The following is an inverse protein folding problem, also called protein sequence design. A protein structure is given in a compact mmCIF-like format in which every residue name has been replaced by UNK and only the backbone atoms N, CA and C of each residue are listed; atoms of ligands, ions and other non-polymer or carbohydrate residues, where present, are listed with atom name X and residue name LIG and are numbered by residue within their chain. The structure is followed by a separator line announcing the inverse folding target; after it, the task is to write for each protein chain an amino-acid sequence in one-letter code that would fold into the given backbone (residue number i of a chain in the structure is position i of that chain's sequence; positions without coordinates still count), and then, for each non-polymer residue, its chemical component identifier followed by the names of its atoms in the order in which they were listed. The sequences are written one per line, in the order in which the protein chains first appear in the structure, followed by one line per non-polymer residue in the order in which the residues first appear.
data_IF_523453404579
#
_entry.id   IF_523453404579
#
_cell.length_a   1.000
_cell.length_b   1.000
_cell.length_c   1.000
_cell.angle_alpha   90.00
_cell.angle_beta   90.00
_cell.angle_gamma   90.00
#
_symmetry.space_group_name_H-M   'P 1'
#
loop_
_entity.id
_entity.type
_entity.pdbx_description
1 polymer ?
#
# COMPACT_ATOMS: atom_id res chain seq x y z
N UNK A 1 68.08 3.76 9.58
CA UNK A 1 66.76 3.69 10.52
C UNK A 1 65.89 5.17 10.56
N UNK A 2 65.57 5.22 8.89
CA UNK A 2 64.79 6.46 9.04
C UNK A 2 63.08 5.96 9.10
N UNK A 3 61.95 6.57 9.31
CA UNK A 3 60.91 5.84 9.79
C UNK A 3 59.83 6.56 8.54
N UNK A 4 59.20 5.18 8.12
CA UNK A 4 58.04 5.61 7.68
C UNK A 4 57.09 5.84 8.21
N UNK A 5 56.58 7.43 7.50
CA UNK A 5 55.23 7.89 8.06
C UNK A 5 53.64 7.32 7.55
N UNK A 6 53.17 5.93 8.07
CA UNK A 6 51.75 5.84 7.11
C UNK A 6 50.78 6.84 7.49
N UNK A 7 50.28 7.77 6.42
CA UNK A 7 48.95 8.39 6.16
C UNK A 7 47.76 8.07 6.36
N UNK A 8 47.29 7.63 7.56
CA UNK A 8 45.84 7.35 7.17
C UNK A 8 45.27 8.18 6.49
N UNK A 9 44.31 7.74 5.97
CA UNK A 9 43.54 9.09 4.88
C UNK A 9 42.08 8.56 5.40
N UNK A 10 41.56 8.98 6.62
CA UNK A 10 40.02 8.80 7.05
C UNK A 10 38.57 9.39 6.05
N UNK A 11 38.88 8.43 4.98
CA UNK A 11 37.42 8.83 4.28
C UNK A 11 36.48 9.37 5.08
N UNK A 12 36.44 10.60 5.09
CA UNK A 12 35.19 11.32 5.54
C UNK A 12 33.56 10.89 3.89
N UNK A 13 33.13 9.96 4.58
CA UNK A 13 31.74 10.18 3.89
C UNK A 13 30.96 10.91 4.24
N UNK A 14 30.31 12.13 2.87
CA UNK A 14 29.60 13.05 2.82
C UNK A 14 28.31 12.41 3.44
N UNK A 15 28.19 13.38 4.83
CA UNK A 15 26.91 13.39 5.56
C UNK A 15 25.99 14.02 4.48
N UNK A 16 24.70 13.26 4.15
CA UNK A 16 24.24 13.42 3.15
C UNK A 16 22.99 14.42 3.78
N UNK A 17 22.25 14.95 3.03
CA UNK A 17 21.36 15.99 3.49
C UNK A 17 19.73 15.45 3.83
N UNK A 18 19.16 15.93 4.89
CA UNK A 18 17.81 15.60 5.12
C UNK A 18 16.83 14.73 3.95
N UNK A 19 17.05 15.59 2.95
CA UNK A 19 16.38 15.45 1.43
C UNK A 19 16.88 13.88 1.33
N UNK A 20 18.02 14.22 1.03
CA UNK A 20 18.47 12.99 0.34
C UNK A 20 18.23 11.22 1.37
N UNK A 21 18.27 11.60 2.25
CA UNK A 21 18.00 10.77 3.05
C UNK A 21 16.32 10.50 3.30
N UNK A 22 15.90 11.38 3.04
CA UNK A 22 14.71 11.22 2.66
C UNK A 22 13.55 10.62 1.88
N UNK A 23 14.14 11.23 0.16
CA UNK A 23 14.15 10.63 -0.83
C UNK A 23 14.62 9.16 -1.24
N UNK A 24 16.21 8.82 -0.40
CA UNK A 24 16.42 7.45 -0.70
C UNK A 24 15.20 6.83 0.53
N UNK A 25 14.57 6.95 1.12
CA UNK A 25 13.80 6.15 1.94
C UNK A 25 12.50 6.04 1.62
N UNK A 26 12.28 7.14 0.54
CA UNK A 26 10.69 6.86 -0.47
C UNK A 26 10.80 5.63 -1.20
N UNK A 27 11.92 6.11 -2.05
CA UNK A 27 12.70 4.60 -3.09
C UNK A 27 12.32 3.35 -2.51
N UNK A 28 12.92 3.51 -0.95
CA UNK A 28 12.92 1.31 -0.61
C UNK A 28 11.64 1.39 -0.26
N UNK A 29 10.96 2.49 0.06
CA UNK A 29 9.20 2.42 0.09
C UNK A 29 8.68 1.49 -1.07
N UNK A 30 8.76 2.31 -2.05
CA UNK A 30 8.18 1.71 -3.75
C UNK A 30 9.28 0.49 -3.64
N UNK A 31 10.33 0.43 -3.25
CA UNK A 31 10.68 -0.91 -3.29
C UNK A 31 10.51 -2.75 -2.29
N UNK A 32 9.64 -2.09 -1.82
CA UNK A 32 9.27 -3.01 -0.66
C UNK A 32 10.29 -3.42 0.50
N UNK A 33 11.39 -2.32 0.97
CA UNK A 33 12.41 -2.39 1.26
C UNK A 33 11.88 -1.50 2.80
N UNK A 34 11.23 -2.49 3.43
CA UNK A 34 10.85 -0.98 4.37
C UNK A 34 11.74 -1.10 5.90
N UNK A 35 12.53 -2.17 6.17
CA UNK A 35 13.74 -1.99 7.10
C UNK A 35 14.52 -0.83 6.78
N UNK A 36 15.12 -1.40 5.57
CA UNK A 36 16.22 0.09 5.15
C UNK A 36 15.48 1.41 5.03
N UNK A 37 14.38 1.62 4.57
CA UNK A 37 13.46 2.53 4.39
C UNK A 37 13.20 3.36 5.55
N UNK A 38 12.98 2.95 6.47
CA UNK A 38 12.96 3.48 8.15
C UNK A 38 13.69 4.02 8.46
N UNK A 39 14.97 3.17 7.74
CA UNK A 39 16.56 3.89 8.37
C UNK A 39 16.71 4.74 8.02
N UNK A 40 16.49 5.00 6.65
CA UNK A 40 16.95 6.31 6.04
C UNK A 40 16.19 7.33 6.29
N UNK A 41 14.62 7.58 6.64
CA UNK A 41 13.52 8.42 6.96
C UNK A 41 13.80 8.31 8.50
N UNK A 42 14.37 7.61 9.82
CA UNK A 42 14.64 8.53 10.62
C UNK A 42 16.18 8.91 10.44
N UNK A 43 16.78 9.31 9.92
CA UNK A 43 17.94 9.51 9.63
C UNK A 43 17.49 10.93 9.23
N UNK A 44 16.81 11.26 8.25
CA UNK A 44 15.81 11.89 7.78
C UNK A 44 15.49 13.13 8.70
N UNK A 45 14.85 12.49 9.74
CA UNK A 45 13.46 13.05 10.91
C UNK A 45 14.56 13.29 11.86
N UNK A 46 15.71 12.85 11.69
CA UNK A 46 16.68 13.50 13.02
C UNK A 46 17.61 14.95 12.37
N UNK A 47 17.51 14.70 11.35
CA UNK A 47 17.87 16.07 10.72
C UNK A 47 16.74 16.99 10.43
N UNK A 48 16.09 17.12 9.98
CA UNK A 48 14.75 18.07 10.35
C UNK A 48 13.56 17.23 10.69
N UNK A 49 13.00 17.82 11.92
CA UNK A 49 12.40 17.14 12.54
C UNK A 49 10.69 18.06 12.54
N UNK A 50 10.61 18.85 11.71
CA UNK A 50 9.46 19.42 11.25
C UNK A 50 8.45 19.29 9.98
N UNK A 51 7.66 18.67 9.91
CA UNK A 51 6.61 18.05 8.92
C UNK A 51 6.42 19.62 8.35
N UNK A 52 6.41 19.97 6.98
CA UNK A 52 5.76 20.88 6.20
C UNK A 52 5.59 20.58 4.55
N UNK A 53 4.77 21.05 4.22
CA UNK A 53 4.14 21.28 3.03
C UNK A 53 5.11 22.38 1.55
N UNK A 54 5.26 21.97 0.84
CA UNK A 54 6.07 22.60 -0.10
C UNK A 54 7.76 23.34 0.21
N UNK A 55 8.18 22.20 0.62
CA UNK A 55 9.92 22.40 1.47
C UNK A 55 11.11 22.74 0.53
N UNK A 56 11.12 23.68 0.40
CA UNK A 56 12.37 23.16 -0.76
C UNK A 56 13.49 22.47 -0.70
N UNK A 57 13.61 22.02 -1.84
CA UNK A 57 15.09 21.35 -1.91
C UNK A 57 15.97 21.11 -3.41
N UNK A 58 15.38 22.36 -3.84
CA UNK A 58 16.37 22.95 -4.68
C UNK A 58 16.02 24.41 -5.54
N UNK A 59 16.82 24.62 -6.60
CA UNK A 59 16.30 25.70 -7.41
C UNK A 59 14.93 25.16 -8.10
N UNK A 60 13.74 25.93 -7.33
CA UNK A 60 12.62 25.52 -8.01
C UNK A 60 11.94 23.92 -7.91
N UNK A 61 12.59 23.18 -6.67
CA UNK A 61 12.09 22.01 -6.78
C UNK A 61 11.48 22.07 -5.17
N UNK A 62 10.13 21.45 -4.78
CA UNK A 62 9.35 21.44 -3.92
C UNK A 62 9.08 19.82 -3.61
N UNK A 63 8.77 19.52 -2.30
CA UNK A 63 8.15 18.07 -1.81
C UNK A 63 7.45 18.69 -0.31
N UNK A 64 6.67 17.81 -0.33
CA UNK A 64 5.64 17.59 0.95
C UNK A 64 6.53 17.10 1.77
N UNK A 65 7.14 17.31 2.43
CA UNK A 65 7.51 16.84 3.39
C UNK A 65 7.13 16.06 5.11
N UNK A 66 6.67 14.96 5.16
CA UNK A 66 5.82 13.65 5.56
C UNK A 66 6.63 12.64 6.05
N UNK A 67 7.67 13.06 6.90
CA UNK A 67 8.13 11.99 7.57
C UNK A 67 7.72 11.22 8.14
N UNK A 68 6.58 11.42 9.25
CA UNK A 68 5.96 10.44 10.43
C UNK A 68 5.19 9.56 9.61
N UNK A 69 4.39 10.01 8.58
CA UNK A 69 3.38 9.52 7.69
C UNK A 69 4.27 8.40 7.11
N UNK A 70 5.40 8.46 6.19
CA UNK A 70 6.16 7.59 5.52
C UNK A 70 6.82 6.39 6.64
N UNK A 71 7.32 6.93 7.74
CA UNK A 71 7.48 6.53 9.21
C UNK A 71 6.65 5.11 9.26
N UNK A 72 5.47 5.41 9.33
CA UNK A 72 4.43 4.20 9.93
C UNK A 72 4.10 3.83 8.74
N UNK A 73 4.66 3.94 7.33
CA UNK A 73 4.55 2.97 5.96
C UNK A 73 5.30 1.88 6.22
N UNK A 74 6.69 2.70 6.49
CA UNK A 74 7.66 1.19 6.68
C UNK A 74 7.77 0.78 8.02
N UNK A 75 7.68 1.01 9.15
CA UNK A 75 6.91 0.24 10.45
C UNK A 75 6.02 -0.55 10.15
N UNK A 76 5.06 -0.55 9.35
CA UNK A 76 3.80 -1.51 9.02
C UNK A 76 4.64 -2.23 7.99
N UNK A 77 5.39 -1.88 7.15
CA UNK A 77 5.95 -3.15 5.94
C UNK A 77 7.07 -4.12 6.65
N UNK A 78 7.86 -3.86 7.67
CA UNK A 78 8.36 -4.51 8.61
C UNK A 78 7.44 -5.70 9.78
N UNK A 79 6.25 -5.30 9.78
CA UNK A 79 5.87 -5.70 11.01
C UNK A 79 5.95 -5.04 12.29
N UNK A 80 6.36 -4.11 12.40
CA UNK A 80 6.41 -3.38 13.74
C UNK A 80 5.30 -2.12 13.76
N UNK A 81 3.89 -3.25 14.25
CA UNK A 81 2.71 -2.57 14.21
C UNK A 81 2.19 -1.04 15.52
N UNK A 82 2.97 -1.38 16.18
CA UNK A 82 2.68 -0.42 17.27
C UNK A 82 3.54 0.72 17.16
N UNK A 83 4.46 0.61 16.51
CA UNK A 83 5.61 1.92 15.94
C UNK A 83 4.86 2.51 14.81
N UNK A 84 4.65 1.51 14.04
CA UNK A 84 3.80 2.12 12.52
C UNK A 84 2.07 3.50 13.54
N UNK A 85 1.68 2.48 14.46
CA UNK A 85 0.66 3.28 14.86
C UNK A 85 0.97 4.66 15.71
N UNK A 86 1.92 4.47 16.24
CA UNK A 86 2.70 5.97 17.24
C UNK A 86 3.08 6.96 15.76
N UNK A 87 3.58 6.15 14.59
CA UNK A 87 3.99 7.37 14.15
C UNK A 87 2.83 8.23 12.71
N UNK A 88 1.80 7.09 12.60
CA UNK A 88 0.55 7.39 11.80
C UNK A 88 0.08 8.34 12.93
N UNK A 89 -0.08 8.23 14.39
CA UNK A 89 -0.70 9.33 15.09
C UNK A 89 0.52 11.04 15.45
N UNK A 90 1.01 10.76 15.04
CA UNK A 90 2.09 12.02 15.06
C UNK A 90 1.88 12.71 13.47
N UNK A 91 1.76 12.15 12.45
CA UNK A 91 1.17 12.35 11.08
C UNK A 91 -0.30 13.02 11.24
N UNK A 92 -0.83 12.67 11.81
CA UNK A 92 -2.44 12.82 12.55
C UNK A 92 -2.41 14.31 12.94
N UNK A 93 -1.79 14.29 13.87
CA UNK A 93 -1.64 15.72 14.76
C UNK A 93 -0.94 16.69 14.55
N UNK A 94 -0.25 16.61 13.58
CA UNK A 94 0.05 17.80 12.46
C UNK A 94 -0.71 18.44 11.52
N UNK A 95 -1.85 17.59 10.75
CA UNK A 95 -2.59 18.02 10.32
C UNK A 95 -2.16 17.81 8.81
N UNK A 96 -0.56 17.96 8.53
CA UNK A 96 0.10 18.26 7.43
C UNK A 96 -0.19 17.78 6.09
N UNK A 97 0.33 15.99 6.75
CA UNK A 97 -0.28 14.87 5.42
C UNK A 97 -1.81 15.15 5.20
N UNK A 98 -2.87 15.43 6.38
CA UNK A 98 -4.23 15.54 5.83
C UNK A 98 -4.34 16.82 4.70
N UNK A 99 -3.42 17.53 4.41
CA UNK A 99 -3.62 18.83 3.29
C UNK A 99 -2.47 18.35 2.18
N UNK A 100 -1.92 17.48 2.03
CA UNK A 100 -1.25 17.20 1.05
C UNK A 100 -1.77 16.55 -0.19
N UNK A 101 -1.49 16.67 -1.10
CA UNK A 101 -2.40 15.77 -2.45
C UNK A 101 -1.99 14.78 -2.34
N UNK A 102 -0.73 14.48 -2.00
CA UNK A 102 -0.09 12.57 -1.99
C UNK A 102 0.24 12.13 -0.27
N UNK A 103 -0.11 12.71 0.64
CA UNK A 103 -0.01 12.71 1.75
C UNK A 103 -1.84 12.19 1.76
N UNK A 104 -2.78 12.76 1.83
CA UNK A 104 -4.04 12.79 2.64
C UNK A 104 -4.41 11.43 2.00
N UNK A 105 -4.61 10.72 0.26
CA UNK A 105 -4.74 9.36 0.30
C UNK A 105 -3.91 8.21 1.55
N UNK A 106 -2.87 8.93 1.15
CA UNK A 106 -2.01 8.03 2.21
C UNK A 106 -2.04 7.83 3.76
N UNK A 107 -2.54 9.04 4.52
CA UNK A 107 -3.23 8.58 5.91
C UNK A 107 -4.46 7.93 5.71
N UNK A 108 -5.22 8.25 5.06
CA UNK A 108 -6.55 7.84 5.42
C UNK A 108 -6.46 5.92 4.88
N UNK A 109 -5.60 5.93 3.72
CA UNK A 109 -5.18 4.23 3.64
C UNK A 109 -4.75 3.58 5.03
N UNK A 110 -3.79 4.60 5.39
CA UNK A 110 -2.95 3.67 6.70
C UNK A 110 -3.83 3.71 8.17
N UNK A 111 -4.61 4.78 7.90
CA UNK A 111 -5.92 4.90 9.11
C UNK A 111 -6.73 3.87 9.26
N UNK A 112 -7.22 3.30 8.27
CA UNK A 112 -8.12 2.03 7.81
C UNK A 112 -7.45 0.87 8.11
N UNK A 113 -6.06 0.58 7.75
CA UNK A 113 -5.29 -0.47 7.88
C UNK A 113 -5.08 -0.48 9.27
N UNK A 114 -4.24 0.57 9.84
CA UNK A 114 -3.87 0.05 11.28
C UNK A 114 -4.45 0.17 12.38
N UNK A 115 -5.69 0.61 12.64
CA UNK A 115 -6.92 0.77 13.28
C UNK A 115 -7.73 -0.28 13.38
N UNK A 116 -8.24 -0.43 11.88
CA UNK A 116 -9.26 -1.47 11.84
C UNK A 116 -10.60 -0.66 11.42
N UNK A 117 -11.58 -1.08 12.42
CA UNK A 117 -12.89 0.10 12.03
C UNK A 117 -12.81 1.13 12.22
N UNK A 118 -13.29 2.32 12.44
CA UNK A 118 -13.43 3.94 13.14
C UNK A 118 -13.39 3.50 14.65
N UNK A 119 -14.01 2.59 15.10
CA UNK A 119 -14.53 2.17 16.06
C UNK A 119 -13.60 1.44 17.17
N UNK A 120 -12.49 0.69 16.67
CA UNK A 120 -11.50 0.16 17.18
C UNK A 120 -11.93 -1.53 17.32
N UNK A 121 -13.07 -1.53 17.38
CA UNK A 121 -13.75 -2.90 16.94
C UNK A 121 -13.45 -4.46 16.98
N UNK A 122 -12.72 -3.86 15.50
CA UNK A 122 -12.09 -4.95 14.48
C UNK A 122 -10.82 -5.01 14.84
N UNK A 123 -10.00 -6.34 14.93
CA UNK A 123 -8.39 -6.05 14.70
C UNK A 123 -8.15 -5.89 12.93
N UNK A 124 -8.91 -6.23 12.24
CA UNK A 124 -8.99 -6.27 10.60
C UNK A 124 -9.94 -5.39 10.21
N UNK A 125 -9.32 -4.52 9.02
CA UNK A 125 -9.89 -3.84 8.27
C UNK A 125 -11.70 -3.78 8.06
N UNK A 126 -12.74 -3.51 7.80
CA UNK A 126 -14.19 -3.95 8.53
C UNK A 126 -14.39 -4.60 7.27
N UNK A 127 -14.03 -4.31 5.94
CA UNK A 127 -13.88 -4.88 4.55
C UNK A 127 -13.67 -5.95 4.52
N UNK A 128 -12.55 -7.06 5.76
CA UNK A 128 -12.12 -8.09 5.60
C UNK A 128 -12.63 -9.14 6.42
N UNK A 129 -13.68 -8.20 6.89
CA UNK A 129 -14.96 -9.40 8.13
C UNK A 129 -15.68 -10.43 7.37
N UNK A 130 -15.96 -11.37 6.19
CA UNK A 130 -16.77 -11.95 5.72
C UNK A 130 -16.48 -13.27 5.69
N UNK A 131 -17.96 -13.96 5.69
CA UNK A 131 -17.78 -15.71 5.73
C UNK A 131 -17.31 -16.29 4.53
N UNK A 132 -16.36 -16.79 4.31
CA UNK A 132 -15.93 -17.69 3.02
C UNK A 132 -16.60 -18.34 1.90
N UNK A 133 -16.96 -18.10 1.04
CA UNK A 133 -18.05 -18.84 0.12
C UNK A 133 -17.21 -20.04 -0.28
N UNK A 134 -17.22 -21.50 -0.92
CA UNK A 134 -16.82 -22.53 -1.29
C UNK A 134 -15.91 -22.11 -2.76
N UNK A 135 -14.96 -22.21 -3.17
CA UNK A 135 -14.50 -21.81 -4.33
C UNK A 135 -14.95 -22.81 -5.48
N UNK A 136 -14.78 -22.22 -6.53
CA UNK A 136 -15.70 -22.29 -7.92
C UNK A 136 -14.31 -23.20 -9.10
N UNK A 137 -13.33 -22.64 -8.89
CA UNK A 137 -12.32 -23.39 -9.69
C UNK A 137 -11.53 -24.88 -7.98
N UNK A 138 -11.48 -26.33 -9.00
CA UNK A 138 -10.80 -27.30 -8.25
C UNK A 138 -9.37 -26.28 -7.77
N UNK A 139 -8.88 -27.27 -6.92
CA UNK A 139 -7.71 -26.78 -6.29
C UNK A 139 -6.26 -27.41 -7.18
N UNK A 140 -6.66 -28.16 -8.07
CA UNK A 140 -5.44 -28.14 -9.22
C UNK A 140 -5.51 -26.61 -10.49
N UNK A 141 -6.59 -26.37 -10.41
CA UNK A 141 -6.83 -25.42 -11.50
C UNK A 141 -6.13 -24.37 -10.74
N UNK A 142 -6.83 -24.21 -9.38
CA UNK A 142 -6.11 -23.04 -8.51
C UNK A 142 -4.36 -23.25 -8.76
N UNK A 143 -3.73 -24.04 -8.13
CA UNK A 143 -2.48 -24.41 -8.12
C UNK A 143 -1.62 -23.60 -9.59
N UNK A 144 -2.06 -24.16 -11.11
CA UNK A 144 -1.85 -24.38 -11.87
C UNK A 144 -2.02 -22.57 -12.38
N UNK A 145 -3.01 -22.06 -11.64
CA UNK A 145 -3.39 -20.53 -12.05
C UNK A 145 -2.77 -19.13 -11.20
N UNK A 146 -1.99 -20.49 -9.85
CA UNK A 146 -1.15 -19.24 -9.16
C UNK A 146 0.33 -19.66 -9.51
N UNK A 147 0.72 -20.61 -9.99
CA UNK A 147 2.18 -20.94 -10.91
C UNK A 147 1.96 -20.38 -12.30
N UNK A 148 1.27 -19.79 -12.83
CA UNK A 148 1.03 -19.71 -14.23
C UNK A 148 1.41 -17.61 -13.94
N UNK A 149 0.75 -17.20 -12.79
CA UNK A 149 0.71 -15.66 -12.17
C UNK A 149 2.35 -15.46 -12.11
N UNK A 150 2.75 -16.33 -11.16
CA UNK A 150 4.22 -16.20 -10.25
C UNK A 150 4.86 -16.51 -11.67
N UNK A 151 5.08 -16.96 -12.15
CA UNK A 151 5.69 -17.13 -13.92
C UNK A 151 5.77 -15.54 -14.30
N UNK A 152 4.69 -15.30 -14.31
CA UNK A 152 3.86 -14.30 -15.43
C UNK A 152 4.54 -12.72 -14.46
N UNK A 153 4.67 -12.42 -13.20
CA UNK A 153 5.31 -12.07 -12.56
C UNK A 153 6.54 -11.90 -11.86
N UNK A 154 7.26 -12.72 -12.81
CA UNK A 154 9.08 -12.86 -12.38
C UNK A 154 8.75 -13.57 -10.51
N UNK A 155 8.38 -14.39 -10.18
CA UNK A 155 8.33 -14.29 -8.93
C UNK A 155 7.91 -16.42 -8.95
N UNK A 156 8.76 -16.60 -7.88
CA UNK A 156 9.05 -17.78 -7.81
C UNK A 156 7.98 -18.67 -7.07
N UNK A 157 7.35 -19.66 -8.02
CA UNK A 157 6.42 -20.22 -7.71
C UNK A 157 5.66 -21.09 -6.61
N UNK A 158 7.05 -21.33 -6.13
CA UNK A 158 7.05 -22.08 -4.37
C UNK A 158 7.12 -21.02 -3.28
N UNK A 159 6.96 -19.58 -3.51
CA UNK A 159 7.02 -19.21 -2.69
C UNK A 159 5.73 -18.73 -1.87
N UNK A 160 5.41 -18.83 -0.65
CA UNK A 160 4.50 -18.66 0.62
C UNK A 160 4.72 -17.34 0.94
N UNK A 161 5.85 -16.23 0.41
CA UNK A 161 5.77 -14.97 0.26
C UNK A 161 5.57 -14.15 -0.92
N UNK A 162 4.37 -14.15 -1.97
CA UNK A 162 4.48 -13.41 -3.11
C UNK A 162 4.28 -12.05 -2.61
N UNK A 163 4.80 -10.87 -3.23
CA UNK A 163 4.65 -9.67 -3.28
C UNK A 163 3.45 -9.27 -3.77
N UNK A 164 3.01 -8.09 -2.68
CA UNK A 164 1.87 -7.82 -3.07
C UNK A 164 1.15 -7.25 -5.01
N UNK A 165 1.73 -7.27 -5.57
CA UNK A 165 1.45 -7.00 -6.93
C UNK A 165 1.06 -8.96 -7.85
N UNK A 166 2.20 -9.53 -7.18
CA UNK A 166 1.79 -10.73 -7.40
C UNK A 166 0.34 -11.50 -6.87
N UNK A 167 0.45 -11.21 -5.54
CA UNK A 167 -0.98 -11.48 -5.20
C UNK A 167 -2.25 -10.56 -5.83
N UNK A 168 -2.17 -9.64 -6.67
CA UNK A 168 -2.77 -8.49 -6.74
C UNK A 168 -3.37 -9.09 -8.31
N UNK A 169 -2.45 -9.27 -9.09
CA UNK A 169 -2.71 -9.74 -10.55
C UNK A 169 -3.28 -11.66 -10.03
N UNK A 170 -2.94 -12.54 -9.18
CA UNK A 170 -3.80 -13.79 -9.14
C UNK A 170 -5.30 -13.30 -8.91
N UNK A 171 -5.58 -12.44 -7.84
CA UNK A 171 -7.04 -11.96 -7.36
C UNK A 171 -7.56 -11.60 -8.49
N UNK A 172 -6.68 -10.81 -9.42
CA UNK A 172 -8.05 -10.15 -10.58
C UNK A 172 -7.90 -11.63 -11.92
N UNK A 173 -6.72 -12.58 -11.83
CA UNK A 173 -6.94 -13.93 -12.81
C UNK A 173 -8.65 -14.50 -11.93
N UNK A 174 -8.42 -14.79 -10.74
CA UNK A 174 -9.21 -15.31 -10.24
C UNK A 174 -11.09 -14.80 -10.31
N UNK A 175 -10.62 -13.07 -10.38
CA UNK A 175 -12.42 -12.51 -10.49
C UNK A 175 -12.63 -12.81 -12.19
N UNK A 176 -11.67 -13.16 -12.99
CA UNK A 176 -12.07 -13.71 -14.31
C UNK A 176 -12.62 -14.92 -14.64
N UNK A 177 -12.00 -15.68 -13.63
CA UNK A 177 -12.34 -17.30 -13.35
C UNK A 177 -13.93 -17.78 -13.10
N UNK A 178 -14.26 -16.72 -11.84
CA UNK A 178 -15.66 -16.06 -11.33
C UNK A 178 -15.32 -16.65 -9.86
N UNK A 179 -14.33 -17.22 -9.23
CA UNK A 179 -13.59 -17.72 -8.20
C UNK A 179 -13.88 -16.57 -7.29
N UNK A 180 -14.38 -15.45 -6.72
CA UNK A 180 -14.37 -14.56 -5.87
C UNK A 180 -14.31 -14.61 -4.59
N UNK A 181 -13.93 -15.88 -3.90
CA UNK A 181 -14.10 -16.43 -2.50
C UNK A 181 -12.57 -16.18 -2.58
N UNK A 182 -12.11 -17.00 -3.26
CA UNK A 182 -10.47 -16.90 -3.35
C UNK A 182 -9.51 -15.63 -3.51
N UNK A 183 -10.14 -14.99 -4.97
CA UNK A 183 -10.17 -13.19 -5.08
C UNK A 183 -9.75 -12.66 -4.66
N UNK A 184 -11.00 -12.46 -3.66
CA UNK A 184 -10.94 -12.05 -2.28
C UNK A 184 -9.89 -11.77 -0.98
N UNK A 185 -9.51 -13.28 -1.16
CA UNK A 185 -8.23 -13.96 -0.19
C UNK A 185 -7.06 -12.68 -0.65
N UNK A 186 -6.45 -13.15 -1.63
CA UNK A 186 -5.26 -12.73 -2.68
C UNK A 186 -5.56 -11.53 -2.70
N UNK A 187 -6.41 -10.65 -2.87
CA UNK A 187 -6.63 -9.14 -3.05
C UNK A 187 -6.41 -8.64 -1.20
N UNK A 188 -7.20 -9.18 -0.54
CA UNK A 188 -6.89 -8.42 0.80
C UNK A 188 -5.06 -8.43 1.64
N UNK A 189 -4.68 -9.68 0.97
CA UNK A 189 -3.36 -10.51 1.66
C UNK A 189 -2.50 -8.84 0.60
N UNK A 190 -3.03 -8.73 -0.87
CA UNK A 190 -2.27 -7.36 -1.46
C UNK A 190 -2.51 -6.48 -0.63
N UNK A 191 -3.56 -5.94 -0.09
CA UNK A 191 -3.80 -4.56 0.33
C UNK A 191 -2.87 -4.33 1.62
N UNK A 192 -2.81 -5.84 2.34
CA UNK A 192 -2.51 -6.02 3.72
C UNK A 192 -0.53 -5.63 4.02
N UNK A 193 -0.08 -5.47 2.16
CA UNK A 193 1.17 -5.74 2.10
C UNK A 193 1.47 -4.22 1.47
N UNK A 194 0.37 -3.62 0.42
CA UNK A 194 0.74 -2.57 0.03
C UNK A 194 -1.06 -1.73 0.38
N UNK A 195 -1.18 -0.95 0.90
CA UNK A 195 -2.50 -0.57 1.07
C UNK A 195 -2.97 0.60 -0.19
N UNK A 196 -2.18 1.36 -0.49
CA UNK A 196 -2.42 2.74 -1.25
C UNK A 196 -2.60 2.32 -2.82
N UNK A 197 -3.88 2.67 -3.27
CA UNK A 197 -3.81 2.63 -4.59
C UNK A 197 -2.96 3.56 -5.55
N UNK A 198 -2.56 3.12 -6.55
CA UNK A 198 -1.79 3.94 -7.57
C UNK A 198 -2.20 3.19 -8.96
N UNK A 199 -2.28 4.60 -10.02
CA UNK A 199 -2.23 4.44 -11.37
C UNK A 199 -1.25 4.23 -11.48
N UNK A 200 -0.61 2.93 -12.60
CA UNK A 200 0.83 2.67 -12.88
C UNK A 200 2.01 2.45 -11.87
N UNK A 201 1.61 1.87 -10.98
CA UNK A 201 2.28 1.52 -10.14
C UNK A 201 3.26 0.05 -10.29
N UNK A 202 4.09 0.78 -10.17
CA UNK A 202 5.80 -0.25 -10.61
C UNK A 202 5.85 -1.30 -9.82
N UNK A 203 5.50 -2.66 -10.83
CA UNK A 203 5.57 -4.07 -9.62
C UNK A 203 7.06 -4.04 -9.87
N UNK A 204 7.80 -5.12 -10.64
CA UNK A 204 9.33 -5.42 -10.71
C UNK A 204 10.03 -4.79 -12.18
N UNK A 205 11.20 -4.48 -12.25
CA UNK A 205 11.50 -3.75 -13.63
C UNK A 205 11.05 -2.49 -13.92
N UNK A 206 10.39 -2.34 -15.16
CA UNK A 206 9.70 -1.34 -15.73
C UNK A 206 8.26 -1.84 -16.01
N UNK A 207 7.82 -3.13 -15.12
CA UNK A 207 6.57 -3.01 -15.70
C UNK A 207 5.41 -2.34 -14.53
N UNK A 208 4.71 -1.47 -14.85
CA UNK A 208 3.59 -0.85 -14.54
C UNK A 208 1.62 -1.46 -14.35
N UNK A 209 1.40 -1.17 -13.50
CA UNK A 209 -0.04 -1.69 -13.68
C UNK A 209 -1.01 -0.62 -12.87
N UNK A 210 -2.01 -0.45 -13.26
CA UNK A 210 -2.97 0.53 -12.27
C UNK A 210 -3.61 -0.67 -11.34
N UNK A 211 -3.42 0.03 -9.93
CA UNK A 211 -3.62 -1.21 -8.90
C UNK A 211 -4.76 -0.18 -8.17
N UNK A 212 -5.63 -0.95 -8.52
CA UNK A 212 -6.92 -0.59 -7.90
C UNK A 212 -7.89 -1.62 -6.62
N UNK A 213 -6.81 -2.04 -5.76
CA UNK A 213 -7.47 -3.14 -4.80
C UNK A 213 -9.13 -3.56 -4.10
N UNK A 214 -9.58 -2.01 -4.04
CA UNK A 214 -10.68 -1.82 -2.96
C UNK A 214 -11.67 -1.88 -3.83
N UNK A 215 -11.67 -1.51 -4.94
CA UNK A 215 -12.41 -1.19 -6.05
C UNK A 215 -12.87 -2.45 -6.38
N UNK A 216 -11.44 -4.08 -6.26
CA UNK A 216 -11.37 -5.11 -6.75
C UNK A 216 -12.24 -5.93 -5.56
N UNK A 217 -12.14 -5.70 -4.09
CA UNK A 217 -12.13 -5.81 -3.04
C UNK A 217 -13.66 -5.95 -3.31
N UNK A 218 -14.46 -4.69 -3.28
CA UNK A 218 -15.97 -4.28 -3.24
C UNK A 218 -16.57 -5.17 -4.30
N UNK A 219 -16.38 -5.30 -5.90
CA UNK A 219 -16.29 -6.02 -6.41
C UNK A 219 -16.84 -7.46 -6.54
N UNK A 220 -15.59 -8.23 -5.76
CA UNK A 220 -15.77 -9.70 -5.04
C UNK A 220 -16.61 -9.87 -4.16
N UNK A 221 -16.72 -8.66 -3.17
CA UNK A 221 -18.15 -8.92 -2.13
C UNK A 221 -19.23 -8.69 -2.66
N UNK A 222 -19.30 -7.50 -3.76
CA UNK A 222 -20.58 -7.54 -4.37
C UNK A 222 -21.15 -9.03 -5.17
N UNK A 223 -20.33 -9.94 -5.23
CA UNK A 223 -20.32 -10.71 -6.50
C UNK A 223 -20.79 -12.00 -5.43
N UNK A 224 -20.24 -12.50 -3.77
CA UNK A 224 -20.67 -12.66 -3.22
C UNK A 224 -21.56 -12.67 -1.97
N UNK A 225 -22.38 -11.11 -2.56
CA UNK A 225 -23.68 -10.82 -2.11
C UNK A 225 -23.03 -10.29 -0.40
N UNK A 226 -21.55 -10.04 -0.24
CA UNK A 226 -21.36 -9.86 1.32
C UNK A 226 -21.58 -7.89 1.36
N UNK A 227 -23.11 -7.91 1.23
CA UNK A 227 -23.27 -5.80 0.89
C UNK A 227 -22.60 -4.70 1.83
N UNK A 228 -22.81 -5.42 3.32
CA UNK A 228 -21.91 -4.49 4.27
C UNK A 228 -20.43 -4.52 3.83
N UNK A 229 -19.47 -5.20 3.36
CA UNK A 229 -18.47 -5.03 3.54
C UNK A 229 -18.32 -4.96 1.72
N UNK A 230 -18.93 -5.03 1.10
CA UNK A 230 -18.89 -4.78 -0.68
C UNK A 230 -18.88 -2.66 -0.16
N UNK A 231 -19.83 -2.58 0.71
CA UNK A 231 -19.86 -0.93 0.93
C UNK A 231 -18.52 -0.35 1.45
N UNK A 232 -18.10 -1.26 2.62
CA UNK A 232 -17.26 -0.82 3.53
C UNK A 232 -15.60 -0.62 2.89
N UNK A 233 -16.13 -1.05 1.28
CA UNK A 233 -13.88 -1.57 0.59
C UNK A 233 -14.90 -0.25 -0.70
N UNK A 234 -16.11 -0.21 -1.07
CA UNK A 234 -16.21 1.14 -1.90
C UNK A 234 -16.17 2.27 -1.37
N UNK A 235 -16.22 3.01 0.05
CA UNK A 235 -16.52 3.67 0.85
C UNK A 235 -14.97 4.22 0.70
N UNK A 236 -14.21 3.29 0.96
CA UNK A 236 -12.84 3.50 1.16
C UNK A 236 -12.37 3.59 -0.22
N UNK A 237 -12.38 3.12 -1.43
CA UNK A 237 -12.23 3.55 -2.71
C UNK A 237 -12.38 5.21 -3.34
N UNK A 238 -13.58 5.63 -3.06
CA UNK A 238 -13.56 6.79 -2.91
C UNK A 238 -12.85 7.97 -1.85
N UNK A 239 -13.05 7.09 -0.88
CA UNK A 239 -12.05 8.37 -0.20
C UNK A 239 -10.37 8.75 -0.22
N UNK A 240 -10.33 7.35 -0.46
CA UNK A 240 -8.82 7.32 -1.17
C UNK A 240 -8.51 8.25 -2.95
N UNK A 241 -9.55 8.07 -3.43
CA UNK A 241 -9.42 8.52 -4.83
C UNK A 241 -9.12 7.64 -5.48
N UNK A 242 -9.19 6.31 -5.83
CA UNK A 242 -8.32 5.44 -6.38
C UNK A 242 -8.60 5.28 -7.48
N UNK A 243 -10.13 5.66 -8.26
CA UNK A 243 -10.22 5.49 -9.53
C UNK A 243 -10.59 6.75 -10.23
N UNK A 244 -9.99 7.12 -10.80
CA UNK A 244 -10.05 8.07 -12.05
C UNK A 244 -11.07 8.32 -12.68
N UNK A 245 -11.93 9.47 -12.63
CA UNK A 245 -13.13 9.60 -13.55
C UNK A 245 -12.67 9.06 -14.94
N UNK A 246 -11.67 9.29 -15.90
CA UNK A 246 -11.49 8.85 -17.63
C UNK A 246 -11.01 7.07 -17.08
N UNK A 247 -10.69 6.80 -16.08
CA UNK A 247 -10.68 4.97 -16.27
C UNK A 247 -11.42 4.85 -16.69
N UNK A 248 -11.67 3.09 -17.38
CA UNK A 248 -12.45 2.29 -17.83
C UNK A 248 -13.79 1.79 -16.30
N UNK A 249 -13.16 1.45 -15.37
CA UNK A 249 -13.18 1.00 -14.54
C UNK A 249 -14.74 1.87 -13.73
N UNK A 250 -14.77 3.15 -13.53
CA UNK A 250 -15.16 4.05 -13.08
C UNK A 250 -16.15 3.82 -13.37
N UNK A 251 -16.94 3.44 -14.42
CA UNK A 251 -18.18 3.56 -14.98
C UNK A 251 -18.80 1.58 -14.29
N UNK A 252 -18.36 1.35 -13.51
CA UNK A 252 -18.54 -0.42 -13.25
C UNK A 252 -18.37 0.15 -11.68
N UNK A 253 -17.66 0.61 -11.04
CA UNK A 253 -17.33 1.69 -9.24
C UNK A 253 -19.13 2.18 -9.55
N UNK A 254 -19.29 3.32 -9.99
CA UNK A 254 -20.63 3.65 -10.35
C UNK A 254 -21.92 2.45 -9.61
N UNK A 255 -21.81 1.50 -10.62
CA UNK A 255 -22.51 0.57 -11.08
C UNK A 255 -22.71 -0.36 -9.56
N UNK A 256 -21.35 -0.56 -9.03
CA UNK A 256 -21.43 -1.04 -7.95
C UNK A 256 -21.93 -0.38 -6.74
N UNK A 257 -21.58 0.82 -6.41
CA UNK A 257 -22.41 2.23 -5.36
C UNK A 257 -23.84 1.82 -5.24
N UNK A 258 -24.11 1.87 -6.75
CA UNK A 258 -26.09 1.98 -7.04
C UNK A 258 -26.42 0.72 -6.41
N UNK A 259 -25.75 -0.94 -6.48
CA UNK A 259 -26.17 -2.02 -6.25
C UNK A 259 -25.94 -2.49 -4.99
N UNK A 260 -25.45 -1.76 -4.43
CA UNK A 260 -24.92 -2.24 -3.00
C UNK A 260 -25.80 -1.26 -2.27
N UNK A 261 -26.03 -0.05 -2.49
CA UNK A 261 -26.83 1.03 -1.86
C UNK A 261 -28.39 0.09 -1.86
N UNK A 262 -28.85 0.05 -3.30
CA UNK A 262 -30.63 -0.48 -3.04
C UNK A 262 -30.37 -2.16 -2.30
N UNK A 263 -29.23 -2.55 -2.09
CA UNK A 263 -29.59 -4.00 -1.61
C UNK A 263 -29.71 -3.94 -0.10
N UNK A 264 -28.77 -3.03 0.54
CA UNK A 264 -28.51 -2.65 1.91
C UNK A 264 -30.00 -1.92 2.10
N UNK A 265 -31.04 -1.03 1.61
CA UNK A 265 -32.12 -0.81 1.25
C UNK A 265 -33.22 -1.35 1.90
N UNK A 266 -33.11 -3.20 1.36
CA UNK A 266 -34.84 -3.89 1.78
C UNK A 266 -34.11 -5.10 2.51
#
# INVERSE_FOLDING_TARGET
MHTILAVVLLLATPSGTWYEHYDRGLRLIEQGQGAAARDELKAALALRNTEQLQVATGPQEYIDYLPHLYLAIANQMTGDVDAAREHLAHAEDSGVAAKSEVGHPLLVAYQLLLRGDATGKYSRPAYAVYSPKPPVISDSEFKQLRQDVMTKCNVSPDTTKAPWYARYELGLELERKGDYSRALGELIDAVSLRPNPQQRARMYGMWLIDYYPYFHIARSHVRLENWQCAKNALDISQKVNEIPTTAPEFREFLALEQETARRLTK
#
